data_IF_652919557565
#
_entry.id   IF_652919557565
#
_cell.length_a   1.000
_cell.length_b   1.000
_cell.length_c   1.000
_cell.angle_alpha   90.00
_cell.angle_beta   90.00
_cell.angle_gamma   90.00
#
_symmetry.space_group_name_H-M   'P 1'
#
loop_
_entity.id
_entity.type
_entity.pdbx_description
1 polymer ?
#
# COMPACT_ATOMS: atom_id res chain seq x y z
N UNK A 1 -3.03 -8.14 11.77
CA UNK A 1 -4.39 -8.92 11.89
C UNK A 1 -4.05 -10.34 12.23
N UNK A 2 -2.60 -10.99 11.71
CA UNK A 2 -2.76 -12.53 12.35
C UNK A 2 -2.40 -12.76 13.17
N UNK A 3 -1.74 -12.02 14.25
CA UNK A 3 -1.79 -12.79 15.23
C UNK A 3 -3.08 -12.49 16.67
N UNK A 4 -4.37 -11.91 15.94
CA UNK A 4 -5.52 -12.16 16.28
C UNK A 4 -6.02 -13.61 15.82
N UNK A 5 -5.56 -14.16 14.98
CA UNK A 5 -5.93 -14.87 14.16
C UNK A 5 -5.24 -16.71 14.75
N UNK A 6 -4.07 -16.03 14.78
CA UNK A 6 -3.05 -17.52 15.48
C UNK A 6 -2.69 -16.93 17.03
N UNK A 7 -3.34 -17.80 17.33
CA UNK A 7 -2.11 -17.90 19.25
C UNK A 7 -0.84 -17.99 19.31
N UNK A 8 -0.53 -18.91 17.85
CA UNK A 8 1.09 -19.22 17.82
C UNK A 8 1.61 -17.99 17.17
N UNK A 9 2.43 -17.39 17.97
CA UNK A 9 3.46 -16.22 17.40
C UNK A 9 4.29 -16.62 15.92
N UNK A 10 4.49 -17.58 15.56
CA UNK A 10 5.20 -18.12 14.23
C UNK A 10 4.60 -18.46 13.46
N UNK A 11 3.24 -19.02 13.47
CA UNK A 11 2.38 -19.74 12.78
C UNK A 11 1.95 -18.13 12.28
N UNK A 12 1.61 -17.19 12.96
CA UNK A 12 0.84 -15.23 12.87
C UNK A 12 2.32 -14.48 11.94
N UNK A 13 3.34 -14.96 11.80
CA UNK A 13 4.42 -14.38 11.40
C UNK A 13 4.66 -15.20 9.73
N UNK A 14 4.75 -16.81 9.64
CA UNK A 14 4.25 -17.33 8.47
C UNK A 14 3.20 -16.79 7.59
N UNK A 15 1.98 -16.93 8.19
CA UNK A 15 0.99 -16.25 7.50
C UNK A 15 0.59 -14.54 7.37
N UNK A 16 1.59 -14.09 7.69
CA UNK A 16 1.90 -12.52 7.23
C UNK A 16 2.75 -12.45 5.84
N UNK A 17 3.28 -13.37 6.27
CA UNK A 17 4.80 -13.63 4.78
C UNK A 17 4.17 -14.12 3.73
N UNK A 18 3.11 -14.79 3.96
CA UNK A 18 2.63 -15.69 2.73
C UNK A 18 1.28 -14.26 2.43
N UNK A 19 1.21 -14.13 3.03
CA UNK A 19 0.40 -12.92 2.65
C UNK A 19 0.60 -11.67 1.85
N UNK A 20 1.77 -11.21 2.27
CA UNK A 20 2.79 -10.24 1.52
C UNK A 20 3.24 -10.72 0.21
N UNK A 21 3.44 -11.73 0.12
CA UNK A 21 4.27 -13.00 -1.11
C UNK A 21 2.92 -12.60 -2.33
N UNK A 22 1.36 -12.98 -1.93
CA UNK A 22 0.72 -13.14 -2.29
C UNK A 22 0.58 -11.82 -3.12
N UNK A 23 0.47 -10.68 -2.54
CA UNK A 23 -0.09 -9.32 -2.83
C UNK A 23 1.30 -9.18 -3.79
N UNK A 24 2.50 -9.18 -3.39
CA UNK A 24 3.37 -8.90 -4.11
C UNK A 24 3.19 -9.70 -5.58
N UNK A 25 3.21 -10.75 -5.76
CA UNK A 25 3.14 -11.39 -6.84
C UNK A 25 2.01 -11.09 -7.77
N UNK A 26 0.77 -10.59 -7.30
CA UNK A 26 -0.64 -9.72 -7.71
C UNK A 26 -0.06 -8.54 -8.39
N UNK A 27 0.74 -8.08 -7.79
CA UNK A 27 1.09 -6.56 -8.07
C UNK A 27 2.27 -6.63 -9.24
N UNK A 28 3.38 -7.71 -9.10
CA UNK A 28 4.04 -7.90 -10.33
C UNK A 28 3.23 -8.56 -11.61
N UNK A 29 1.85 -9.39 -11.68
CA UNK A 29 1.18 -9.95 -12.62
C UNK A 29 0.42 -9.08 -13.20
N UNK A 30 0.41 -7.31 -12.52
CA UNK A 30 -0.38 -5.96 -13.00
C UNK A 30 -1.80 -6.24 -12.81
N UNK A 31 -1.60 -6.53 -12.06
CA UNK A 31 -3.46 -6.72 -10.91
C UNK A 31 -3.46 -5.46 -9.95
N UNK A 32 -2.93 -4.79 -9.96
CA UNK A 32 -3.18 -3.26 -9.17
C UNK A 32 -3.52 -2.59 -10.29
N UNK A 33 -5.20 -1.82 -9.81
CA UNK A 33 -5.53 -1.38 -11.32
C UNK A 33 -6.27 0.17 -10.35
N UNK A 34 -6.25 1.26 -10.91
CA UNK A 34 -6.29 2.61 -9.75
C UNK A 34 -8.06 2.58 -10.24
N UNK A 35 -8.66 3.17 -8.91
CA UNK A 35 -10.03 2.92 -9.19
C UNK A 35 -10.13 4.70 -10.02
N UNK A 36 -11.24 4.61 -11.06
CA UNK A 36 -11.57 5.55 -12.01
C UNK A 36 -11.83 7.18 -11.11
N UNK A 37 -10.57 7.98 -11.77
CA UNK A 37 -10.78 9.37 -11.24
C UNK A 37 -9.86 9.53 -10.02
N UNK A 38 -9.42 8.26 -9.59
CA UNK A 38 -8.71 8.70 -8.06
C UNK A 38 -7.10 9.57 -8.27
N UNK A 39 -6.79 8.75 -9.69
CA UNK A 39 -5.66 9.48 -9.96
C UNK A 39 -5.76 10.97 -9.72
N UNK A 40 -6.56 11.40 -10.60
CA UNK A 40 -6.92 12.56 -11.67
C UNK A 40 -7.12 13.64 -10.01
N UNK A 41 -8.20 12.68 -9.08
CA UNK A 41 -8.25 13.94 -7.82
C UNK A 41 -6.86 14.15 -6.85
N UNK A 42 -5.97 13.45 -6.90
CA UNK A 42 -5.27 13.90 -5.82
C UNK A 42 -4.28 15.11 -6.67
N UNK A 43 -4.04 15.70 -7.84
CA UNK A 43 -3.22 16.68 -8.18
C UNK A 43 -4.10 17.71 -7.97
N UNK A 44 -5.33 17.53 -8.15
CA UNK A 44 -6.21 18.68 -8.27
C UNK A 44 -6.71 19.17 -6.66
N UNK A 45 -6.51 18.48 -6.04
CA UNK A 45 -6.57 18.62 -4.10
C UNK A 45 -4.90 19.48 -3.76
N UNK A 46 -3.83 19.05 -4.71
CA UNK A 46 -2.68 19.93 -3.77
C UNK A 46 -2.69 21.15 -4.78
N UNK A 47 -2.99 21.25 -6.21
CA UNK A 47 -3.10 22.67 -7.16
C UNK A 47 -3.95 23.59 -6.09
N UNK A 48 -5.35 23.01 -5.37
CA UNK A 48 -5.60 24.02 -4.33
C UNK A 48 -5.11 23.85 -3.35
N UNK A 49 -3.73 24.03 -2.85
CA UNK A 49 -3.09 23.98 -1.78
C UNK A 49 -3.36 23.51 -0.67
N UNK A 50 -4.24 22.13 -1.30
CA UNK A 50 -4.93 21.24 -0.06
C UNK A 50 -3.47 19.67 0.10
N UNK A 51 -2.85 19.62 1.22
CA UNK A 51 -1.93 18.70 1.21
C UNK A 51 -2.82 17.26 1.64
N UNK A 52 -1.62 16.15 0.91
CA UNK A 52 -2.40 14.95 -0.01
C UNK A 52 -1.35 13.49 0.77
N UNK A 53 -2.19 13.34 1.81
CA UNK A 53 -1.07 11.45 2.53
C UNK A 53 -2.05 10.16 2.09
N UNK A 54 -1.46 9.58 1.35
CA UNK A 54 -1.94 8.22 1.07
C UNK A 54 -1.56 7.34 2.18
N UNK A 55 -2.60 6.59 3.35
CA UNK A 55 -2.16 5.67 4.31
C UNK A 55 -2.48 4.19 3.90
N UNK A 56 -1.58 3.30 4.39
CA UNK A 56 -2.03 1.85 4.33
C UNK A 56 -2.15 0.76 5.54
N UNK A 57 -2.94 -0.22 5.58
CA UNK A 57 -2.10 -1.32 6.49
C UNK A 57 -0.91 -1.94 6.06
N UNK A 58 -0.96 -2.10 5.16
CA UNK A 58 0.29 -2.77 4.51
C UNK A 58 1.19 -2.44 4.82
N UNK A 59 2.42 -3.77 4.91
CA UNK A 59 4.26 -2.98 5.06
C UNK A 59 4.45 -2.03 4.21
N UNK A 60 5.55 -1.32 4.41
CA UNK A 60 6.25 -0.32 3.56
C UNK A 60 7.04 -0.70 2.44
N UNK A 61 6.77 -2.15 2.67
CA UNK A 61 7.11 -2.67 0.96
C UNK A 61 6.54 -2.97 -0.08
N UNK A 62 4.83 -3.88 0.80
CA UNK A 62 4.42 -3.71 0.05
C UNK A 62 3.61 -2.70 -0.76
N UNK A 63 3.62 -1.58 0.26
CA UNK A 63 2.84 0.12 -0.08
C UNK A 63 3.92 0.52 -1.26
N UNK A 64 4.83 -0.05 -1.23
CA UNK A 64 6.23 1.10 -2.19
C UNK A 64 5.73 0.21 -3.75
N UNK A 65 5.60 -1.13 -3.49
CA UNK A 65 5.13 -2.07 -4.86
C UNK A 65 3.87 -1.52 -5.32
N UNK A 66 2.57 -0.84 -4.89
CA UNK A 66 1.63 -0.54 -5.18
C UNK A 66 2.11 0.88 -5.95
N UNK A 67 2.48 1.71 -5.13
CA UNK A 67 2.95 3.25 -5.42
C UNK A 67 3.80 3.00 -6.99
N UNK A 68 4.68 2.01 -6.75
CA UNK A 68 5.42 1.99 -7.51
C UNK A 68 4.58 1.38 -9.40
N UNK A 69 4.16 0.57 -9.08
CA UNK A 69 2.79 -0.33 -10.01
C UNK A 69 2.49 0.74 -10.45
N UNK A 70 1.60 1.42 -9.95
CA UNK A 70 0.44 2.63 -10.33
C UNK A 70 1.16 3.46 -10.57
N UNK A 71 2.45 4.34 -10.44
CA UNK A 71 3.04 5.24 -11.25
C UNK A 71 2.69 6.50 -10.48
N UNK A 72 2.54 6.08 -8.76
CA UNK A 72 1.94 6.78 -8.32
C UNK A 72 2.98 8.06 -7.20
N UNK A 73 4.00 7.53 -7.66
CA UNK A 73 5.26 8.49 -6.58
C UNK A 73 5.44 9.84 -6.62
N UNK A 74 5.13 10.48 -7.27
CA UNK A 74 4.56 12.44 -6.87
C UNK A 74 2.87 12.26 -7.13
N UNK A 75 2.47 11.83 -6.72
CA UNK A 75 0.86 11.94 -6.46
C UNK A 75 -0.08 12.97 -5.44
N UNK A 76 1.05 11.87 -4.27
CA UNK A 76 1.12 12.77 -3.10
C UNK A 76 2.18 13.21 -2.11
N UNK A 77 1.84 13.88 -0.98
CA UNK A 77 3.01 15.24 -0.29
C UNK A 77 3.86 13.50 0.70
N UNK A 78 3.09 13.03 0.74
CA UNK A 78 3.47 11.69 1.75
C UNK A 78 2.73 10.42 1.31
N UNK A 79 3.01 9.10 1.92
CA UNK A 79 2.98 8.08 2.04
C UNK A 79 3.56 6.99 2.99
N UNK A 80 2.46 6.82 3.82
CA UNK A 80 2.74 5.86 5.31
C UNK A 80 2.02 4.42 5.16
N UNK A 81 2.89 3.74 5.61
CA UNK A 81 2.64 2.40 5.77
C UNK A 81 2.76 2.31 7.79
N UNK A 82 2.26 1.08 8.03
CA UNK A 82 2.83 0.54 9.29
C UNK A 82 4.40 0.05 9.30
N UNK A 83 4.93 0.63 10.83
CA UNK A 83 6.05 0.40 11.05
C UNK A 83 7.57 1.22 10.51
N UNK A 84 8.96 0.59 10.79
CA UNK A 84 9.40 1.61 10.45
C UNK A 84 9.56 1.69 8.65
N UNK A 85 9.82 3.50 8.40
CA UNK A 85 9.42 4.22 7.21
C UNK A 85 8.69 5.49 7.08
#
# INVERSE_FOLDING_TARGET
>A
VFRALFDDETAAQRANAAFEDAYASLIAAGRAEPIAGAAEALPRLRAADIKVALTTGFSPDTQGKLIAALGWGDLADLVLAPGDG
#
